data_IF_429926251141
#
_entry.id   IF_429926251141
#
_cell.length_a   1.000
_cell.length_b   1.000
_cell.length_c   1.000
_cell.angle_alpha   90.00
_cell.angle_beta   90.00
_cell.angle_gamma   90.00
#
_symmetry.space_group_name_H-M   'P 1'
#
loop_
_entity.id
_entity.type
_entity.pdbx_description
1 polymer ?
#
# COMPACT_ATOMS: atom_id res chain seq x y z
N UNK A 1 16.60 25.22 16.14
CA UNK A 1 16.54 25.50 14.59
C UNK A 1 15.44 24.35 14.33
N UNK A 2 14.50 24.42 13.53
CA UNK A 2 13.72 23.32 13.36
C UNK A 2 14.15 22.32 12.48
N UNK A 3 13.84 21.06 12.44
CA UNK A 3 14.56 20.09 10.82
C UNK A 3 13.31 19.63 10.19
N UNK A 4 13.81 20.54 9.24
CA UNK A 4 12.47 19.83 8.21
C UNK A 4 11.88 18.60 7.88
N UNK A 5 10.57 17.96 8.22
CA UNK A 5 9.99 16.84 7.78
C UNK A 5 10.65 16.57 6.25
N UNK A 6 10.95 15.40 6.24
CA UNK A 6 11.72 14.98 4.91
C UNK A 6 10.36 15.06 4.06
N UNK A 7 10.04 14.57 2.80
CA UNK A 7 9.61 14.49 1.88
C UNK A 7 9.61 13.49 1.17
N UNK A 8 9.22 12.30 1.47
CA UNK A 8 8.87 10.83 0.18
C UNK A 8 8.24 10.66 -0.09
N UNK A 9 8.65 9.93 -1.51
CA UNK A 9 7.43 9.42 -2.31
C UNK A 9 7.37 8.18 -2.09
N UNK A 10 6.44 7.10 -2.10
CA UNK A 10 5.78 6.07 -2.56
C UNK A 10 5.33 5.72 -3.20
N UNK A 11 6.04 4.54 -4.06
CA UNK A 11 4.99 3.92 -5.53
C UNK A 11 4.75 2.48 -4.38
N UNK A 12 3.63 2.03 -5.16
CA UNK A 12 3.30 0.86 -4.73
C UNK A 12 2.33 -0.32 -5.47
N UNK A 13 2.17 -1.39 -5.55
CA UNK A 13 1.65 -2.51 -6.30
C UNK A 13 1.53 -3.86 -5.80
N UNK A 14 0.16 -4.27 -5.99
CA UNK A 14 -0.11 -5.75 -5.31
C UNK A 14 -0.32 -6.05 -6.79
N UNK A 15 0.03 -7.66 -6.77
CA UNK A 15 -0.58 -8.84 -7.49
C UNK A 15 -0.92 -10.16 -7.24
N UNK A 16 -2.11 -10.36 -8.10
CA UNK A 16 -2.44 -12.05 -7.09
C UNK A 16 -3.03 -12.69 -8.79
N UNK A 17 -2.77 -13.62 -8.89
CA UNK A 17 -2.88 -15.03 -9.73
C UNK A 17 -4.04 -15.78 -9.02
N UNK A 18 -5.38 -15.32 -9.65
CA UNK A 18 -6.50 -15.81 -8.83
C UNK A 18 -7.02 -14.96 -7.57
N UNK A 19 -8.06 -15.60 -7.02
CA UNK A 19 -8.44 -14.46 -5.87
C UNK A 19 -9.50 -15.43 -4.77
N UNK A 20 -8.89 -15.92 -3.89
CA UNK A 20 -7.55 -16.22 -3.69
C UNK A 20 -6.49 -16.78 -4.18
N UNK A 21 -5.03 -16.63 -4.31
CA UNK A 21 -3.97 -17.04 -5.06
C UNK A 21 -2.83 -16.85 -4.61
N UNK A 22 -1.84 -17.41 -5.79
CA UNK A 22 -0.30 -16.93 -5.17
C UNK A 22 -0.56 -14.82 -5.19
N UNK A 23 -0.04 -14.49 -4.75
CA UNK A 23 0.26 -12.97 -4.91
C UNK A 23 1.61 -12.32 -4.11
N UNK A 24 2.06 -11.01 -4.71
CA UNK A 24 2.94 -10.39 -4.62
C UNK A 24 2.60 -9.12 -4.62
N UNK A 25 3.61 -8.17 -3.58
CA UNK A 25 3.07 -6.84 -3.59
C UNK A 25 5.25 -6.43 -3.66
N UNK A 26 5.09 -4.55 -4.28
CA UNK A 26 6.25 -3.69 -4.05
C UNK A 26 5.92 -2.03 -3.95
N UNK A 27 7.07 -1.85 -3.06
CA UNK A 27 7.01 0.15 -2.81
C UNK A 27 8.11 0.18 -3.19
N UNK A 28 8.31 0.98 -3.82
CA UNK A 28 9.76 1.75 -4.27
C UNK A 28 9.82 3.13 -3.45
N UNK A 29 10.44 4.07 -2.36
CA UNK A 29 10.59 4.59 -2.14
C UNK A 29 11.42 5.82 -2.69
N UNK A 30 11.65 6.95 -2.40
CA UNK A 30 12.29 7.77 -3.05
C UNK A 30 12.36 8.90 -2.27
N UNK A 31 13.51 9.50 -1.93
CA UNK A 31 13.86 10.71 -1.24
C UNK A 31 15.28 11.40 -1.75
N UNK A 32 15.33 12.58 -2.34
CA UNK A 32 15.98 13.30 -2.93
C UNK A 32 17.00 12.39 -3.67
N UNK A 33 16.48 11.65 -4.57
CA UNK A 33 16.67 10.82 -5.72
C UNK A 33 17.22 9.52 -4.85
N UNK A 34 17.22 9.56 -3.66
CA UNK A 34 17.72 8.11 -3.33
C UNK A 34 16.61 7.06 -3.21
N UNK A 35 16.86 6.15 -3.90
CA UNK A 35 15.76 5.02 -4.30
C UNK A 35 15.99 3.54 -3.63
N UNK A 36 14.69 3.43 -2.60
CA UNK A 36 14.52 1.98 -1.68
C UNK A 36 13.30 1.02 -2.33
N UNK A 37 14.04 -0.14 -2.98
CA UNK A 37 13.12 -1.23 -3.54
C UNK A 37 12.54 -2.05 -2.53
N UNK A 38 11.89 -2.30 -1.93
CA UNK A 38 10.78 -3.43 -0.61
C UNK A 38 9.93 -4.63 -2.02
N UNK A 39 9.90 -5.27 -1.58
CA UNK A 39 9.15 -6.47 -2.32
C UNK A 39 9.06 -7.74 -1.63
N UNK A 40 7.97 -8.95 -1.84
CA UNK A 40 7.46 -10.06 -1.60
C UNK A 40 6.38 -10.53 -1.95
N UNK A 41 5.99 -11.90 -1.56
CA UNK A 41 4.52 -12.20 -1.86
C UNK A 41 4.26 -13.42 -0.65
N UNK A 42 3.31 -13.92 -0.72
CA UNK A 42 2.36 -14.98 -0.14
C UNK A 42 1.95 -16.19 -1.34
N UNK A 43 2.16 -17.21 -0.67
CA UNK A 43 1.05 -18.43 -1.80
C UNK A 43 -0.07 -18.16 -1.87
N UNK A 44 -1.42 -18.09 -0.77
CA UNK A 44 -2.62 -17.42 -0.88
C UNK A 44 -2.74 -16.13 -0.27
N UNK A 45 -3.55 -15.57 -1.05
CA UNK A 45 -3.64 -14.40 -0.81
C UNK A 45 -4.58 -13.69 -1.54
N UNK A 46 -5.39 -12.17 -1.82
CA UNK A 46 -5.86 -11.89 -2.45
C UNK A 46 -5.50 -10.12 -3.27
N UNK A 47 -5.50 -9.77 -4.14
CA UNK A 47 -4.93 -8.88 -4.65
C UNK A 47 -5.24 -7.49 -3.56
N UNK A 48 -6.34 -7.15 -2.60
CA UNK A 48 -6.24 -6.11 -2.08
C UNK A 48 -5.60 -6.20 -0.68
N UNK A 49 -5.17 -7.43 -0.35
CA UNK A 49 -4.62 -8.40 0.58
C UNK A 49 -3.17 -7.37 -0.22
N UNK A 50 -3.04 -7.61 -0.86
CA UNK A 50 -1.00 -6.91 -1.71
C UNK A 50 -1.10 -5.62 -2.17
N UNK A 51 -2.63 -5.36 -2.29
CA UNK A 51 -2.31 -4.02 -2.28
C UNK A 51 -2.05 -3.16 -0.83
N UNK A 52 -2.60 -3.76 -0.24
CA UNK A 52 -2.43 -3.14 1.63
C UNK A 52 -1.16 -2.79 2.17
N UNK A 53 -0.78 -4.38 1.95
CA UNK A 53 0.46 -4.89 2.37
C UNK A 53 1.95 -3.54 1.87
N UNK A 54 1.91 -3.79 0.43
CA UNK A 54 2.38 -2.56 -0.41
C UNK A 54 3.00 -1.32 0.50
N UNK A 55 1.51 -1.11 0.87
CA UNK A 55 1.75 0.39 1.82
C UNK A 55 2.43 0.17 3.00
N UNK A 56 1.59 -0.58 3.74
CA UNK A 56 2.32 -1.36 5.15
C UNK A 56 3.96 -1.07 5.51
N UNK A 57 4.58 -2.03 4.52
CA UNK A 57 5.48 -2.55 4.32
C UNK A 57 6.63 -0.92 4.11
N UNK A 58 5.83 -0.32 2.90
CA UNK A 58 6.89 1.15 2.31
C UNK A 58 6.72 1.52 3.50
N UNK A 59 5.03 2.22 4.21
CA UNK A 59 5.63 3.03 5.50
C UNK A 59 6.74 2.48 6.51
N UNK A 60 6.71 1.53 6.76
CA UNK A 60 7.16 1.12 7.79
C UNK A 60 8.87 1.05 7.76
N UNK A 61 9.03 1.37 6.58
CA UNK A 61 11.06 1.48 5.87
C UNK A 61 11.66 2.72 6.87
N UNK A 62 9.92 3.62 7.03
CA UNK A 62 10.76 5.39 7.56
C UNK A 62 10.74 5.01 9.10
N UNK A 63 11.95 6.29 9.01
CA UNK A 63 12.60 5.62 10.82
C UNK A 63 11.97 6.60 11.14
N UNK A 64 11.88 7.49 10.54
CA UNK A 64 11.31 8.95 11.93
C UNK A 64 9.88 9.43 11.35
N UNK A 65 9.10 10.55 11.29
CA UNK A 65 8.12 10.73 11.08
C UNK A 65 8.70 11.70 9.72
N UNK A 66 7.25 11.89 8.76
CA UNK A 66 7.61 12.23 7.42
C UNK A 66 6.62 12.56 6.47
N UNK A 67 6.49 13.29 5.31
CA UNK A 67 5.57 13.80 4.66
C UNK A 67 5.94 12.83 3.38
N UNK A 68 4.89 11.99 3.45
CA UNK A 68 4.52 11.40 2.55
C UNK A 68 3.64 11.18 1.45
N UNK A 69 3.74 11.00 0.06
CA UNK A 69 2.93 10.98 -0.69
C UNK A 69 3.00 9.46 -1.52
N UNK A 70 1.93 8.54 -1.16
CA UNK A 70 1.67 7.60 -1.56
C UNK A 70 0.78 7.03 -2.98
N UNK A 71 1.21 6.48 -3.99
CA UNK A 71 0.95 6.52 -4.88
C UNK A 71 0.38 4.96 -5.35
N UNK A 72 -0.45 4.96 -5.83
CA UNK A 72 -1.47 4.14 -6.08
C UNK A 72 -2.63 3.35 -6.57
N UNK A 73 -2.24 2.42 -7.75
CA UNK A 73 -3.29 2.48 -8.38
C UNK A 73 -4.36 1.28 -8.06
N UNK A 74 -4.56 1.45 -7.10
CA UNK A 74 -5.75 0.67 -6.43
C UNK A 74 -6.79 1.70 -5.83
N UNK A 75 -7.58 1.86 -6.37
CA UNK A 75 -9.30 2.47 -5.71
C UNK A 75 -9.59 2.13 -4.19
N UNK A 76 -9.61 0.97 -4.51
CA UNK A 76 -9.72 0.62 -2.80
C UNK A 76 -9.26 0.81 -2.01
N UNK A 77 -7.50 0.67 -2.04
CA UNK A 77 -6.81 1.75 -0.72
C UNK A 77 -6.78 2.95 -0.80
N UNK A 78 -7.17 3.67 -2.24
CA UNK A 78 -6.55 4.90 -1.65
C UNK A 78 -7.79 5.52 -1.68
N UNK A 79 -9.13 5.37 -1.80
CA UNK A 79 -10.27 5.44 -1.64
C UNK A 79 -10.75 5.43 -0.07
N UNK A 80 -9.82 4.30 0.68
CA UNK A 80 -10.30 3.73 2.01
C UNK A 80 -9.88 4.70 2.93
N UNK A 81 -8.65 5.34 2.62
CA UNK A 81 -7.92 6.42 3.27
C UNK A 81 -8.89 7.62 3.12
N UNK A 82 -8.65 8.15 1.68
CA UNK A 82 -9.24 10.03 1.50
C UNK A 82 -10.33 9.96 1.48
N UNK A 83 -11.62 9.28 1.38
CA UNK A 83 -12.82 9.06 1.33
C UNK A 83 -13.27 8.85 2.57
N UNK A 84 -12.22 8.27 4.02
CA UNK A 84 -12.87 8.66 4.96
C UNK A 84 -13.43 6.66 5.73
N UNK A 85 -13.70 6.12 4.64
CA UNK A 85 -14.39 4.85 4.98
C UNK A 85 -13.44 3.83 5.83
N UNK A 86 -11.76 3.89 6.65
CA UNK A 86 -11.62 3.34 6.97
C UNK A 86 -11.43 3.97 8.39
N UNK A 87 -11.56 5.18 8.58
CA UNK A 87 -12.12 5.63 10.26
C UNK A 87 -13.18 5.39 10.39
N UNK A 88 -14.49 5.04 9.27
CA UNK A 88 -15.96 4.81 9.53
C UNK A 88 -15.81 3.25 9.83
N UNK A 89 -15.05 2.65 9.15
CA UNK A 89 -15.23 1.23 9.69
C UNK A 89 -14.81 1.10 10.96
N UNK A 90 -13.69 1.79 11.44
CA UNK A 90 -13.18 1.80 12.69
C UNK A 90 -14.32 1.81 13.39
N UNK A 91 -14.65 2.94 13.65
CA UNK A 91 -15.96 3.42 14.51
C UNK A 91 -17.64 2.67 14.26
N UNK A 92 -17.46 1.57 13.37
CA UNK A 92 -18.59 1.14 13.61
C UNK A 92 -17.86 -0.43 13.78
N UNK A 93 -16.62 -0.77 14.65
CA UNK A 93 -16.30 -1.98 15.24
C UNK A 93 -16.19 -2.93 13.75
N UNK A 94 -15.61 -2.10 12.57
CA UNK A 94 -14.72 -2.86 11.53
C UNK A 94 -16.06 -3.32 10.94
N UNK A 95 -17.48 -3.21 10.82
CA UNK A 95 -18.70 -3.72 10.54
C UNK A 95 -19.08 -2.93 9.15
N UNK A 96 -19.02 -3.00 7.54
CA UNK A 96 -20.00 -2.31 6.64
C UNK A 96 -21.04 -1.97 6.66
N UNK A 97 -21.23 -0.96 6.11
CA UNK A 97 -23.12 -0.99 5.67
C UNK A 97 -23.53 -1.87 5.17
N UNK A 98 -22.88 -2.96 4.59
CA UNK A 98 -24.11 -3.75 4.83
C UNK A 98 -24.19 -5.54 5.61
N UNK A 99 -23.82 -4.74 6.47
CA UNK A 99 -23.70 -5.63 8.02
C UNK A 99 -22.17 -6.45 7.55
N UNK A 100 -21.44 -6.77 6.74
CA UNK A 100 -20.16 -7.58 6.55
C UNK A 100 -19.24 -7.35 6.99
N UNK A 101 -18.56 -7.74 7.53
CA UNK A 101 -17.15 -7.53 8.21
C UNK A 101 -16.27 -6.90 7.27
N UNK A 102 -15.36 -6.08 7.32
CA UNK A 102 -14.05 -5.23 7.22
C UNK A 102 -12.98 -6.89 6.53
N UNK A 103 -12.88 -6.76 5.73
CA UNK A 103 -11.50 -7.56 5.53
C UNK A 103 -10.21 -7.04 5.35
N UNK A 104 -9.49 -7.76 6.23
CA UNK A 104 -8.01 -7.36 6.22
C UNK A 104 -7.87 -6.34 7.70
N UNK A 105 -8.19 -6.47 8.51
CA UNK A 105 -8.40 -5.59 9.67
C UNK A 105 -7.12 -5.10 10.41
N UNK A 106 -6.26 -6.51 10.26
CA UNK A 106 -5.22 -5.91 11.09
C UNK A 106 -3.81 -5.62 10.43
N UNK A 107 -3.90 -5.36 8.76
CA UNK A 107 -3.58 -4.92 8.05
C UNK A 107 -4.08 -3.56 8.40
N UNK A 108 -5.55 -3.21 7.67
CA UNK A 108 -6.00 -1.57 8.41
C UNK A 108 -5.58 -1.45 9.32
N UNK A 109 -5.42 -2.08 10.65
CA UNK A 109 -5.49 -1.03 12.21
C UNK A 109 -3.85 -0.64 11.90
N UNK A 110 -2.59 -1.78 11.45
CA UNK A 110 -1.28 -1.54 11.26
C UNK A 110 -1.10 -0.40 10.09
N UNK A 111 -2.16 0.15 9.34
CA UNK A 111 -1.94 1.04 7.99
C UNK A 111 -2.20 2.26 9.01
N UNK A 112 -3.53 2.16 10.06
CA UNK A 112 -4.07 3.11 10.89
C UNK A 112 -2.53 3.53 11.44
N UNK A 113 -2.11 3.16 12.51
CA UNK A 113 -0.85 3.22 13.30
C UNK A 113 0.25 4.28 12.70
N UNK A 114 0.21 3.87 11.07
CA UNK A 114 1.32 4.38 10.41
C UNK A 114 0.91 5.98 10.13
N UNK A 115 -0.21 5.71 9.65
CA UNK A 115 -1.10 7.36 9.23
C UNK A 115 -1.01 7.99 10.48
N UNK A 116 -1.31 7.60 11.79
CA UNK A 116 -0.82 8.37 12.95
C UNK A 116 0.76 8.85 12.90
N UNK A 117 1.66 8.25 12.58
CA UNK A 117 3.37 8.16 12.99
C UNK A 117 3.40 9.64 11.19
N UNK A 118 2.81 9.89 10.36
CA UNK A 118 3.59 10.06 9.13
C UNK A 118 1.85 11.21 8.34
N UNK A 119 2.14 12.24 7.82
CA UNK A 119 1.37 12.83 7.45
C UNK A 119 1.29 12.33 5.54
N UNK A 120 0.47 11.40 5.66
CA UNK A 120 0.40 10.53 4.25
C UNK A 120 -1.06 10.96 3.50
N UNK A 121 -0.09 11.06 2.36
CA UNK A 121 -1.45 11.75 1.20
C UNK A 121 -1.53 10.72 0.22
N UNK A 122 -2.52 9.80 -0.02
CA UNK A 122 -2.74 9.39 -1.34
C UNK A 122 -2.96 9.58 -2.78
N UNK A 123 -2.26 9.34 -3.67
CA UNK A 123 -2.75 9.40 -4.98
C UNK A 123 -3.25 8.08 -5.92
N UNK A 124 -4.51 8.13 -6.70
CA UNK A 124 -4.39 6.94 -7.38
C UNK A 124 -3.89 7.70 -8.60
N UNK A 125 -2.98 6.76 -9.21
CA UNK A 125 -2.57 6.48 -10.85
C UNK A 125 -3.04 5.36 -11.39
N UNK A 126 -3.00 6.33 -12.61
CA UNK A 126 -3.53 4.98 -13.79
C UNK A 126 -2.83 3.50 -13.68
N UNK A 127 -2.96 2.20 -13.68
CA UNK A 127 -2.31 1.32 -13.89
C UNK A 127 -1.57 1.03 -15.37
N UNK A 128 -0.94 0.32 -15.33
CA UNK A 128 -0.28 0.85 -16.96
C UNK A 128 -0.09 1.80 -17.54
N UNK A 129 0.64 3.25 -16.98
CA UNK A 129 0.50 4.46 -17.54
C UNK A 129 2.23 4.63 -17.33
N UNK A 130 2.51 5.55 -17.89
CA UNK A 130 3.81 6.32 -18.44
C UNK A 130 4.71 6.33 -17.51
N UNK A 131 4.14 6.05 -16.27
CA UNK A 131 5.21 5.61 -14.89
C UNK A 131 5.79 5.17 -14.94
N UNK A 132 7.33 5.34 -14.77
CA UNK A 132 8.76 4.10 -14.74
C UNK A 132 8.19 3.62 -13.19
N UNK A 133 8.16 4.51 -12.83
CA UNK A 133 7.94 3.77 -10.65
C UNK A 133 6.83 2.76 -10.95
N UNK A 134 5.77 3.37 -11.05
CA UNK A 134 4.57 2.60 -11.22
C UNK A 134 4.61 1.24 -12.00
N UNK A 135 5.69 1.23 -13.35
CA UNK A 135 5.25 0.18 -13.68
C UNK A 135 6.67 -1.30 -13.40
N UNK A 136 7.51 -0.24 -12.40
CA UNK A 136 8.99 -0.81 -11.95
C UNK A 136 7.92 -1.73 -11.05
N UNK A 137 7.29 -1.25 -9.98
CA UNK A 137 5.98 -1.81 -8.86
C UNK A 137 5.25 -3.06 -8.98
N UNK A 138 4.55 -2.82 -10.14
CA UNK A 138 3.91 -3.63 -11.07
C UNK A 138 4.75 -5.41 -11.47
N UNK A 139 5.94 -4.72 -12.38
CA UNK A 139 7.25 -5.57 -12.42
C UNK A 139 7.46 -6.36 -11.16
N UNK A 140 7.86 -6.14 -10.08
CA UNK A 140 8.14 -6.39 -9.07
C UNK A 140 7.46 -7.26 -8.09
N UNK A 141 6.10 -6.84 -8.42
CA UNK A 141 5.08 -7.94 -7.48
C UNK A 141 4.44 -8.56 -8.10
N UNK A 142 4.52 -8.71 -9.36
CA UNK A 142 4.37 -9.74 -10.85
C UNK A 142 4.93 -10.86 -10.37
N UNK A 143 6.42 -10.68 -10.04
CA UNK A 143 7.86 -11.27 -10.05
C UNK A 143 7.87 -12.18 -8.73
N UNK A 144 6.98 -11.54 -7.66
CA UNK A 144 7.26 -12.05 -6.07
C UNK A 144 5.64 -12.97 -6.66
N UNK A 145 4.82 -12.85 -6.96
CA UNK A 145 3.86 -13.51 -7.44
C UNK A 145 4.26 -14.86 -7.94
N UNK A 146 4.75 -14.80 -9.29
CA UNK A 146 5.18 -16.04 -9.99
C UNK A 146 6.32 -17.02 -9.11
N UNK A 147 6.73 -16.32 -8.55
CA UNK A 147 7.86 -17.47 -7.35
C UNK A 147 6.76 -18.34 -6.86
N UNK A 148 5.72 -18.19 -6.71
CA UNK A 148 4.67 -19.70 -6.61
C UNK A 148 4.02 -20.00 -6.76
N UNK A 149 4.08 -20.26 -8.54
CA UNK A 149 3.18 -20.49 -9.35
C UNK A 149 4.58 -21.74 -10.63
N UNK A 150 5.58 -21.87 -10.03
CA UNK A 150 6.11 -22.86 -10.49
C UNK A 150 6.13 -24.80 -9.74
#
# INVERSE_FOLDING_TARGET
>A
MQEKIKNVKIYTDGACSGNPGPGGYAAILIYKGIEKEISGGEPNTTNNKMEITAVVEGLKLLKEPCDVTVYSDSAYVVNAVEMGWLESWKKNNWIKADKKQVKNIELWEELLKLLNVHNVKFVKVKGHSDNEYNNRCDRLAVSKRDEFLI
#
